data_IF_610059366487
#
_entry.id   IF_610059366487
#
_cell.length_a   1.000
_cell.length_b   1.000
_cell.length_c   1.000
_cell.angle_alpha   90.00
_cell.angle_beta   90.00
_cell.angle_gamma   90.00
#
_symmetry.space_group_name_H-M   'P 1'
#
loop_
_entity.id
_entity.type
_entity.pdbx_description
1 polymer ?
#
# COMPACT_ATOMS: atom_id res chain seq x y z
N UNK A 1 -1.29 -15.36 -2.04
CA UNK A 1 -1.93 -14.05 -1.33
C UNK A 1 -0.54 -13.02 -2.22
N UNK A 2 -0.93 -12.29 -3.16
CA UNK A 2 -0.21 -11.10 -3.73
C UNK A 2 -0.17 -9.76 -2.89
N UNK A 3 0.75 -9.11 -2.84
CA UNK A 3 1.09 -8.20 -2.08
C UNK A 3 0.26 -7.06 -2.20
N UNK A 4 0.16 -6.47 -1.22
CA UNK A 4 -0.84 -4.98 -0.84
C UNK A 4 -0.59 -4.35 -0.02
N UNK A 5 0.14 -2.83 0.22
CA UNK A 5 -0.10 -2.28 0.90
C UNK A 5 -0.74 -0.72 0.81
N UNK A 6 -0.89 0.02 2.24
CA UNK A 6 -1.61 0.69 2.16
C UNK A 6 -0.83 1.46 4.02
N UNK A 7 0.35 2.46 3.65
CA UNK A 7 1.20 2.70 4.19
C UNK A 7 1.38 4.18 4.43
N UNK A 8 1.80 4.69 5.76
CA UNK A 8 2.04 5.97 6.15
C UNK A 8 3.26 5.91 7.16
N UNK A 9 4.39 6.49 6.40
CA UNK A 9 5.46 6.79 7.36
C UNK A 9 5.96 8.06 7.98
N UNK A 10 5.62 8.54 9.29
CA UNK A 10 6.52 9.91 9.25
C UNK A 10 7.97 9.89 10.07
N UNK A 11 8.82 10.62 10.01
CA UNK A 11 10.19 10.20 10.10
C UNK A 11 11.24 11.20 9.78
N UNK A 12 11.90 11.78 11.16
CA UNK A 12 13.17 12.50 11.36
C UNK A 12 14.19 12.58 10.99
N UNK A 13 14.23 11.73 9.68
CA UNK A 13 15.37 11.27 8.75
C UNK A 13 15.50 9.81 7.37
N UNK A 14 16.10 8.97 7.68
CA UNK A 14 16.16 8.28 6.68
C UNK A 14 15.40 6.71 7.63
N UNK A 15 14.40 6.42 7.07
CA UNK A 15 12.81 5.57 7.51
C UNK A 15 14.08 4.58 7.22
N UNK A 16 14.44 3.45 6.72
CA UNK A 16 14.94 2.26 7.02
C UNK A 16 16.07 2.20 7.95
N UNK A 17 17.16 3.49 8.48
CA UNK A 17 17.85 2.99 9.11
C UNK A 17 16.91 3.47 10.55
N UNK A 18 16.26 4.15 10.54
CA UNK A 18 15.58 4.06 12.46
C UNK A 18 14.31 3.06 12.27
N UNK A 19 13.75 2.57 11.55
CA UNK A 19 13.05 1.24 11.43
C UNK A 19 14.22 -0.29 12.14
N UNK A 20 15.35 0.08 11.59
CA UNK A 20 16.07 -1.28 11.91
C UNK A 20 16.84 -0.94 13.58
N UNK A 21 16.27 0.31 14.24
CA UNK A 21 16.86 0.25 15.88
C UNK A 21 15.32 0.22 16.57
N UNK A 22 14.50 0.56 15.63
CA UNK A 22 13.09 0.40 16.92
C UNK A 22 13.48 -1.35 17.61
N UNK A 23 12.75 -0.63 19.22
CA UNK A 23 12.14 -1.50 20.11
C UNK A 23 11.12 -1.75 19.91
N UNK A 24 9.99 -2.49 21.05
CA UNK A 24 9.00 -2.54 21.71
C UNK A 24 8.33 -0.83 20.98
N UNK A 25 6.97 -1.01 20.52
CA UNK A 25 6.59 0.53 20.56
C UNK A 25 6.05 1.09 21.69
N UNK A 26 5.55 2.34 22.30
CA UNK A 26 4.86 2.63 23.14
C UNK A 26 3.37 2.67 22.63
N UNK A 27 2.34 1.99 23.50
CA UNK A 27 1.00 2.03 23.43
C UNK A 27 0.36 3.75 23.40
N UNK A 28 0.70 3.89 24.72
CA UNK A 28 0.08 5.56 24.78
C UNK A 28 0.61 6.69 23.57
N UNK A 29 1.65 6.90 23.46
CA UNK A 29 2.41 7.60 22.09
C UNK A 29 1.41 6.99 20.91
N UNK A 30 1.17 5.81 20.59
CA UNK A 30 1.13 5.67 19.71
C UNK A 30 -0.61 5.63 19.55
N UNK A 31 -1.07 5.55 20.85
CA UNK A 31 -2.74 6.13 20.57
C UNK A 31 -2.99 7.54 20.86
N UNK A 32 -2.09 7.94 21.53
CA UNK A 32 -2.02 9.60 20.99
C UNK A 32 -1.78 10.20 19.57
N UNK A 33 -0.67 9.47 18.87
CA UNK A 33 -0.60 9.94 17.70
C UNK A 33 -2.13 9.98 16.60
N UNK A 34 -2.56 8.55 17.01
CA UNK A 34 -3.78 7.70 16.29
C UNK A 34 -5.29 9.17 16.65
N UNK A 35 -5.14 9.75 17.89
CA UNK A 35 -6.10 10.57 18.02
C UNK A 35 -5.81 11.76 17.30
N UNK A 36 -4.96 12.37 16.71
CA UNK A 36 -3.72 13.34 15.81
C UNK A 36 -4.17 13.39 14.60
N UNK A 37 -4.21 11.71 13.89
CA UNK A 37 -3.93 11.47 12.52
C UNK A 37 -5.85 11.12 12.09
N UNK A 38 -6.74 10.68 13.07
CA UNK A 38 -8.14 10.63 12.85
C UNK A 38 -8.71 11.31 13.69
N UNK A 39 -8.24 12.75 13.46
CA UNK A 39 -9.97 13.83 13.96
C UNK A 39 -10.85 13.60 13.65
N UNK A 40 -11.62 13.36 15.50
CA UNK A 40 -13.36 13.12 15.34
C UNK A 40 -13.74 11.74 14.92
N UNK A 41 -12.83 10.80 14.45
CA UNK A 41 -12.99 9.18 14.94
C UNK A 41 -12.75 8.92 16.45
N UNK A 42 -13.73 7.70 16.38
CA UNK A 42 -13.95 6.62 16.79
C UNK A 42 -12.79 5.70 17.33
N UNK A 43 -11.63 5.47 18.30
CA UNK A 43 -10.29 4.84 18.01
C UNK A 43 -10.82 3.88 19.36
N UNK A 44 -10.79 2.52 19.15
CA UNK A 44 -10.62 1.30 19.84
C UNK A 44 -9.85 0.55 19.76
N UNK A 45 -8.85 0.23 20.84
CA UNK A 45 -7.95 -0.59 20.54
C UNK A 45 -8.25 -2.13 19.86
N UNK A 46 -7.37 -2.86 19.51
CA UNK A 46 -7.89 -4.06 19.06
C UNK A 46 -6.49 -5.11 18.95
N UNK A 47 -6.58 -6.51 18.83
CA UNK A 47 -5.36 -7.01 18.25
C UNK A 47 -4.58 -6.04 17.26
N UNK A 48 -2.87 -6.33 17.24
CA UNK A 48 -2.13 -6.01 16.34
C UNK A 48 -1.60 -6.62 15.63
N UNK A 49 -0.77 -6.55 14.58
CA UNK A 49 0.34 -7.21 13.67
C UNK A 49 1.40 -7.03 13.75
N UNK A 50 2.23 -7.43 12.65
CA UNK A 50 3.67 -7.22 12.31
C UNK A 50 3.81 -5.89 11.65
N UNK A 51 5.13 -5.53 10.96
CA UNK A 51 5.12 -4.47 10.01
C UNK A 51 4.72 -5.39 8.24
N UNK A 52 4.73 -6.63 8.69
CA UNK A 52 4.83 -7.23 7.32
C UNK A 52 3.47 -7.38 7.14
N UNK A 53 2.80 -7.36 7.98
CA UNK A 53 1.32 -7.88 7.18
C UNK A 53 0.23 -6.76 8.02
N UNK A 54 0.86 -5.63 8.90
CA UNK A 54 0.00 -4.70 9.27
C UNK A 54 -0.40 -3.14 8.29
N UNK A 55 0.53 -3.23 7.09
CA UNK A 55 0.40 -2.57 6.16
C UNK A 55 -0.59 -2.54 5.51
N UNK A 56 -1.51 -4.00 5.49
CA UNK A 56 -3.04 -3.79 4.96
C UNK A 56 -3.86 -4.68 5.61
N UNK A 57 -4.10 -3.72 6.66
CA UNK A 57 -5.24 -4.36 7.89
C UNK A 57 -6.66 -4.25 7.06
N UNK A 58 -7.55 -5.12 7.95
CA UNK A 58 -8.75 -5.19 7.05
C UNK A 58 -9.78 -3.79 7.73
N UNK A 59 -10.24 -3.42 6.33
CA UNK A 59 -11.43 -2.09 6.07
C UNK A 59 -11.77 -1.42 7.86
N UNK A 60 -11.68 -0.60 8.06
CA UNK A 60 -11.92 0.02 9.46
C UNK A 60 -11.04 -0.23 10.55
N UNK A 61 -10.09 -1.21 9.63
CA UNK A 61 -8.71 -1.20 11.26
C UNK A 61 -7.74 -0.41 10.52
N UNK A 62 -6.57 0.15 11.67
CA UNK A 62 -5.21 0.53 11.43
C UNK A 62 -4.37 -0.19 12.24
N UNK A 63 -3.74 -0.63 11.59
CA UNK A 63 -2.06 -0.81 12.11
C UNK A 63 -1.23 0.00 12.61
N UNK A 64 -0.88 0.28 13.52
CA UNK A 64 -0.19 1.67 14.03
C UNK A 64 0.78 1.79 14.79
N UNK A 65 1.94 2.36 14.67
CA UNK A 65 3.12 2.28 15.98
C UNK A 65 3.89 3.48 15.99
N UNK A 66 4.59 4.26 17.21
CA UNK A 66 4.93 5.35 17.49
C UNK A 66 6.49 5.23 18.03
N UNK A 67 7.16 5.42 17.50
CA UNK A 67 8.60 5.46 18.04
C UNK A 67 9.41 6.88 18.35
N UNK A 68 10.61 7.44 19.21
CA UNK A 68 11.07 8.42 18.75
C UNK A 68 11.79 8.46 17.32
N UNK A 69 11.48 9.39 16.47
CA UNK A 69 11.85 9.93 15.66
C UNK A 69 10.90 8.93 14.42
N UNK A 70 10.45 7.76 14.79
CA UNK A 70 9.57 7.34 13.50
C UNK A 70 8.36 6.67 13.97
N UNK A 71 7.19 7.00 12.87
CA UNK A 71 6.05 6.76 13.05
C UNK A 71 5.33 5.79 11.99
N UNK A 72 4.70 4.61 12.15
CA UNK A 72 4.32 3.96 11.13
C UNK A 72 2.62 3.69 11.22
N UNK A 73 2.12 3.87 10.31
CA UNK A 73 0.23 3.93 10.30
C UNK A 73 0.03 2.68 8.63
N UNK A 74 0.06 1.92 8.82
CA UNK A 74 -1.15 0.56 7.60
C UNK A 74 -2.36 0.96 7.70
N UNK A 75 -3.16 1.16 6.65
CA UNK A 75 -4.36 1.72 6.61
C UNK A 75 -4.82 1.46 5.01
N UNK A 76 -5.70 1.00 4.41
CA UNK A 76 -6.53 1.08 2.99
C UNK A 76 -7.13 2.50 3.32
N UNK A 77 -7.14 3.10 3.88
CA UNK A 77 -8.17 4.87 3.36
C UNK A 77 -6.86 5.23 2.59
N UNK A 78 -5.45 4.86 2.69
CA UNK A 78 -4.34 6.29 1.98
C UNK A 78 -3.86 5.22 0.71
N UNK A 79 -4.75 4.26 0.58
CA UNK A 79 -4.84 3.50 -1.29
C UNK A 79 -5.14 4.53 -2.36
N UNK A 80 -4.69 5.67 -2.51
CA UNK A 80 -5.38 6.64 -3.20
C UNK A 80 -4.74 6.79 -4.96
N UNK A 81 -5.73 6.89 -5.68
CA UNK A 81 -4.89 6.87 -7.11
C UNK A 81 -4.06 7.97 -7.54
N UNK A 82 -4.19 9.56 -6.76
CA UNK A 82 -3.72 10.57 -6.53
C UNK A 82 -3.11 11.23 -5.34
N UNK A 83 -1.92 9.97 -4.75
CA UNK A 83 -0.85 10.79 -4.09
C UNK A 83 -1.02 12.19 -3.07
N UNK A 84 -0.96 13.40 -3.82
CA UNK A 84 -0.90 14.66 -4.11
C UNK A 84 -2.08 14.64 -3.18
N UNK A 85 -3.64 14.32 -3.56
CA UNK A 85 -4.56 14.75 -2.90
C UNK A 85 -4.29 13.53 -1.51
N UNK A 86 -3.37 13.65 -0.62
CA UNK A 86 -3.75 12.60 0.80
C UNK A 86 -4.21 13.77 1.25
N UNK A 87 -5.11 13.99 2.01
CA UNK A 87 -5.61 14.56 3.29
C UNK A 87 -4.68 15.72 3.88
N UNK A 88 -4.92 17.18 4.08
CA UNK A 88 -4.36 18.21 4.33
C UNK A 88 -4.00 18.08 6.05
N UNK A 89 -4.89 17.31 6.81
CA UNK A 89 -4.13 17.20 8.42
C UNK A 89 -3.23 16.12 8.50
N UNK A 90 -2.96 15.04 6.96
CA UNK A 90 -2.12 14.15 7.52
C UNK A 90 -0.73 14.44 6.81
N UNK A 91 -0.73 15.72 5.55
CA UNK A 91 0.43 16.29 5.17
C UNK A 91 0.93 17.25 6.14
N UNK A 92 -0.30 17.89 7.06
CA UNK A 92 0.30 18.68 7.78
C UNK A 92 1.13 18.18 9.23
N UNK A 93 1.00 17.11 9.42
CA UNK A 93 1.32 16.19 10.50
C UNK A 93 2.92 15.94 10.29
N UNK A 94 3.74 15.96 8.90
CA UNK A 94 4.76 15.99 8.31
C UNK A 94 5.63 17.71 9.01
N UNK A 95 5.06 18.54 9.31
CA UNK A 95 5.99 19.29 9.08
C UNK A 95 6.75 19.28 10.18
N UNK A 96 8.29 19.73 9.55
CA UNK A 96 9.32 19.20 10.18
C UNK A 96 10.58 18.08 10.06
N UNK A 97 8.87 17.11 9.34
CA UNK A 97 9.30 16.07 8.96
C UNK A 97 9.25 15.27 7.05
N UNK A 98 10.35 13.93 7.43
CA UNK A 98 9.64 13.09 5.74
C UNK A 98 8.55 12.42 6.16
N UNK A 99 7.73 12.61 5.41
CA UNK A 99 6.14 11.70 4.85
C UNK A 99 6.72 10.81 4.01
N UNK A 100 6.30 9.44 4.10
CA UNK A 100 6.40 8.90 2.78
C UNK A 100 4.96 7.62 2.87
N UNK A 101 4.39 7.69 1.64
CA UNK A 101 3.13 7.48 1.24
C UNK A 101 3.61 5.82 0.26
N UNK A 102 3.33 4.47 0.74
CA UNK A 102 3.39 3.61 -0.37
C UNK A 102 2.08 2.82 -0.22
N UNK A 103 1.43 2.86 -1.50
CA UNK A 103 0.46 1.73 -1.66
C UNK A 103 0.37 1.05 -3.06
N UNK A 104 0.45 -0.43 -2.92
CA UNK A 104 0.13 -1.28 -3.88
C UNK A 104 -0.92 -2.75 -3.81
N UNK A 105 -1.62 -2.62 -5.01
CA UNK A 105 -2.29 -4.04 -5.24
C UNK A 105 -1.95 -4.94 -6.36
N UNK A 106 -1.55 -5.82 -6.21
CA UNK A 106 -1.07 -6.71 -7.22
C UNK A 106 -2.20 -7.44 -7.65
N UNK A 107 -3.81 -7.39 -7.30
CA UNK A 107 -4.57 -7.73 -8.23
C UNK A 107 -5.35 -6.95 -9.31
N UNK A 108 -4.65 -5.69 -9.37
CA UNK A 108 -5.07 -4.64 -10.70
C UNK A 108 -3.44 -3.97 -11.13
N UNK A 109 -2.20 -4.75 -10.54
CA UNK A 109 -1.04 -4.22 -10.89
C UNK A 109 -0.84 -2.87 -10.72
N UNK A 110 -1.53 -1.92 -9.47
CA UNK A 110 -1.68 -1.00 -9.37
C UNK A 110 -0.40 -0.23 -8.22
N UNK A 111 0.28 0.20 -8.62
CA UNK A 111 1.29 1.14 -7.22
C UNK A 111 0.96 2.82 -7.48
N UNK A 112 0.95 3.24 -5.84
CA UNK A 112 1.47 4.77 -5.68
C UNK A 112 2.38 4.97 -4.70
N UNK A 113 2.76 5.86 -4.58
CA UNK A 113 3.73 6.33 -3.61
C UNK A 113 3.81 7.59 -3.72
N UNK A 114 4.12 7.99 -2.45
CA UNK A 114 4.59 9.70 -2.66
C UNK A 114 5.64 10.26 -1.36
N UNK A 115 6.26 10.96 -1.46
CA UNK A 115 7.15 11.56 -0.41
C UNK A 115 6.98 13.30 0.07
N UNK A 116 6.86 13.58 0.69
CA UNK A 116 7.08 14.97 1.10
C UNK A 116 8.53 15.04 2.52
N UNK A 117 8.22 16.68 2.42
CA UNK A 117 9.71 17.28 2.86
C UNK A 117 9.34 18.32 3.64
N UNK A 118 9.17 18.31 5.26
CA UNK A 118 8.64 19.59 5.56
C UNK A 118 7.25 19.72 5.02
N UNK A 119 6.03 18.76 4.87
CA UNK A 119 4.97 19.40 4.57
C UNK A 119 4.55 19.88 2.82
N UNK A 120 5.92 19.33 2.37
CA UNK A 120 5.87 19.72 0.57
C UNK A 120 6.03 18.43 -0.25
N UNK A 121 5.06 18.44 -1.24
CA UNK A 121 5.34 17.58 -1.65
C UNK A 121 6.87 17.55 -3.01
N UNK A 122 7.66 16.26 -2.86
CA UNK A 122 8.80 16.08 -3.17
C UNK A 122 8.69 15.35 -4.19
N UNK A 123 8.17 14.09 -4.33
CA UNK A 123 7.59 13.26 -5.08
C UNK A 123 6.63 12.53 -5.39
N UNK A 124 5.67 12.54 -6.32
CA UNK A 124 4.45 11.98 -6.34
C UNK A 124 4.24 10.81 -7.46
N UNK A 125 3.97 9.36 -7.57
CA UNK A 125 3.79 8.78 -8.71
C UNK A 125 2.86 7.63 -8.37
N UNK A 126 1.28 7.69 -9.32
CA UNK A 126 0.52 6.13 -9.22
C UNK A 126 0.32 5.78 -10.88
N UNK A 127 0.57 4.63 -11.28
CA UNK A 127 0.14 4.23 -12.32
C UNK A 127 -0.35 2.47 -12.46
N UNK A 128 -1.19 1.94 -13.13
CA UNK A 128 -1.77 0.76 -13.08
C UNK A 128 -1.27 0.65 -14.71
N UNK A 129 -1.92 -1.22 -15.35
CA UNK A 129 -1.82 -1.08 -17.03
C UNK A 129 -2.91 -0.76 -17.04
N UNK A 130 -4.06 -0.79 -16.35
CA UNK A 130 -5.64 -0.14 -16.87
C UNK A 130 -5.55 1.32 -17.27
N UNK A 131 -5.22 1.89 -16.43
CA UNK A 131 -5.32 3.16 -16.44
C UNK A 131 -3.99 4.41 -16.95
N UNK A 132 -2.64 3.76 -17.01
CA UNK A 132 -1.48 4.16 -17.63
C UNK A 132 -1.04 4.91 -16.65
N UNK A 133 0.36 5.70 -16.59
CA UNK A 133 0.55 6.98 -15.43
C UNK A 133 -0.66 7.95 -15.10
N UNK A 134 -1.41 7.73 -14.01
CA UNK A 134 -2.41 8.21 -13.14
C UNK A 134 -1.69 9.93 -12.45
N UNK A 135 -0.69 9.82 -11.90
CA UNK A 135 0.01 10.90 -11.46
C UNK A 135 1.62 10.54 -11.59
N UNK A 136 2.17 11.65 -12.03
CA UNK A 136 3.72 11.84 -11.93
C UNK A 136 4.42 13.62 -11.38
N UNK A 137 4.43 13.45 -10.81
CA UNK A 137 4.72 14.99 -10.04
C UNK A 137 6.54 14.53 -9.58
N UNK A 138 7.32 16.06 -9.84
CA UNK A 138 8.47 15.75 -8.80
C UNK A 138 9.45 14.97 -9.67
N UNK A 139 10.71 14.97 -9.83
CA UNK A 139 12.37 14.47 -10.32
C UNK A 139 12.02 12.58 -9.88
N UNK A 140 11.92 11.86 -10.96
CA UNK A 140 12.59 10.95 -10.33
C UNK A 140 13.28 10.25 -9.24
N UNK A 141 13.21 9.39 -8.32
CA UNK A 141 13.67 9.04 -7.43
C UNK A 141 15.53 8.00 -7.64
N UNK A 142 16.29 7.87 -6.34
CA UNK A 142 17.42 7.36 -7.67
C UNK A 142 16.71 5.77 -7.79
N UNK A 143 16.07 4.93 -7.38
CA UNK A 143 15.86 3.79 -7.68
C UNK A 143 14.78 3.28 -8.54
N UNK A 144 14.18 4.83 -9.27
CA UNK A 144 12.96 4.50 -9.98
C UNK A 144 13.89 4.53 -11.64
N UNK A 145 14.96 5.22 -11.74
CA UNK A 145 15.92 6.00 -12.40
C UNK A 145 16.19 4.34 -13.81
N UNK A 146 16.37 3.24 -13.54
CA UNK A 146 16.21 2.02 -14.25
C UNK A 146 14.95 1.44 -14.95
N UNK A 147 14.02 2.01 -14.41
CA UNK A 147 13.02 1.38 -14.88
C UNK A 147 12.60 2.90 -15.84
N UNK A 148 12.34 4.14 -15.78
CA UNK A 148 12.52 5.11 -16.70
C UNK A 148 13.20 4.79 -17.58
N UNK A 149 15.08 4.39 -17.38
CA UNK A 149 16.05 4.29 -18.61
C UNK A 149 15.78 3.00 -19.94
N UNK A 150 14.35 2.00 -19.15
CA UNK A 150 14.13 0.74 -19.80
C UNK A 150 15.25 -0.28 -19.83
N UNK A 151 15.94 -0.16 -18.84
CA UNK A 151 16.79 -1.36 -18.31
C UNK A 151 15.65 -2.33 -17.10
N UNK A 152 14.89 -2.28 -16.56
CA UNK A 152 13.67 -2.97 -15.63
C UNK A 152 12.16 -2.77 -16.90
N UNK A 153 11.91 -3.51 -18.37
CA UNK A 153 11.33 -3.87 -18.54
C UNK A 153 10.23 -4.77 -18.04
N UNK A 154 8.58 -4.54 -18.73
CA UNK A 154 8.01 -5.88 -17.51
C UNK A 154 8.35 -7.09 -18.78
N UNK A 155 8.53 -8.20 -17.69
CA UNK A 155 8.61 -9.64 -18.33
C UNK A 155 7.51 -10.50 -17.69
N UNK A 156 6.62 -10.33 -19.35
CA UNK A 156 5.43 -11.10 -19.03
C UNK A 156 5.28 -12.10 -20.08
N UNK A 157 4.95 -13.29 -19.31
CA UNK A 157 4.87 -14.57 -19.52
C UNK A 157 3.39 -14.44 -20.38
N UNK A 158 2.92 -14.78 -22.12
CA UNK A 158 1.57 -14.76 -21.95
C UNK A 158 1.05 -16.03 -22.12
N UNK A 159 0.05 -15.81 -21.80
CA UNK A 159 -1.05 -16.97 -21.61
C UNK A 159 -0.67 -18.33 -22.74
N UNK A 160 -0.73 -19.61 -22.60
CA UNK A 160 -0.63 -20.58 -24.40
C UNK A 160 -1.56 -20.36 -24.90
N UNK A 161 -1.40 -19.86 -26.36
CA UNK A 161 -2.26 -19.55 -27.32
C UNK A 161 -2.81 -17.88 -27.30
N UNK A 162 -2.37 -16.91 -26.71
CA UNK A 162 -2.48 -15.33 -26.52
C UNK A 162 -1.51 -14.92 -27.57
N UNK A 163 -1.47 -14.49 -28.54
CA UNK A 163 -0.01 -13.70 -29.07
C UNK A 163 0.74 -12.19 -28.40
N UNK A 164 1.45 -12.08 -27.75
CA UNK A 164 2.45 -11.39 -27.37
C UNK A 164 1.90 -9.84 -27.74
N UNK A 165 0.79 -8.96 -26.64
CA UNK A 165 0.48 -7.91 -26.75
C UNK A 165 1.68 -7.00 -26.07
N UNK A 166 2.33 -6.12 -26.26
CA UNK A 166 3.08 -5.15 -25.53
C UNK A 166 2.32 -4.95 -24.22
N UNK A 167 3.10 -4.81 -23.27
CA UNK A 167 2.40 -4.16 -21.90
C UNK A 167 1.96 -3.04 -21.61
N UNK A 168 1.17 -2.36 -21.34
CA UNK A 168 0.65 -1.03 -21.34
C UNK A 168 1.83 -0.01 -20.54
N UNK A 169 2.99 -0.50 -19.75
CA UNK A 169 3.53 0.55 -19.31
C UNK A 169 4.60 0.39 -19.70
N UNK A 170 6.00 0.50 -19.34
CA UNK A 170 7.34 0.54 -19.96
C UNK A 170 8.13 -0.38 -18.94
N UNK A 171 7.09 -0.60 -18.09
CA UNK A 171 7.49 -1.76 -16.93
C UNK A 171 7.00 -1.92 -15.83
N UNK A 172 6.84 -2.92 -15.02
CA UNK A 172 5.95 -3.69 -13.89
C UNK A 172 5.31 -3.00 -13.38
N UNK A 173 4.55 -2.72 -12.85
CA UNK A 173 4.36 -1.59 -11.97
C UNK A 173 4.34 -1.88 -10.20
N UNK A 174 4.56 -3.38 -9.83
CA UNK A 174 4.70 -4.32 -8.15
C UNK A 174 6.42 -4.40 -8.88
N UNK A 175 7.38 -4.55 -9.62
CA UNK A 175 8.74 -4.54 -9.18
C UNK A 175 9.26 -3.20 -9.06
N UNK A 176 8.47 -2.25 -9.31
CA UNK A 176 8.88 -1.00 -8.92
C UNK A 176 8.26 -0.28 -7.73
N UNK A 177 7.28 -0.67 -7.26
CA UNK A 177 6.82 -1.02 -5.68
C UNK A 177 7.67 -1.30 -4.57
N UNK A 178 7.97 -2.79 -5.09
CA UNK A 178 8.75 -3.21 -4.08
C UNK A 178 9.94 -2.37 -4.14
N UNK A 179 11.07 -2.07 -5.11
CA UNK A 179 12.29 -1.36 -5.22
C UNK A 179 11.95 0.22 -4.66
N UNK A 180 10.71 0.63 -4.28
CA UNK A 180 9.95 1.62 -3.80
C UNK A 180 9.70 1.36 -2.37
N UNK A 181 9.41 0.62 -1.97
CA UNK A 181 9.07 -0.02 -0.83
C UNK A 181 10.14 -0.13 0.06
N UNK A 182 11.15 -1.01 -0.44
CA UNK A 182 12.89 -1.19 0.26
C UNK A 182 13.53 0.27 0.11
N UNK A 183 13.82 0.95 -0.83
CA UNK A 183 14.10 1.78 -1.02
C UNK A 183 13.75 3.19 0.06
N UNK A 184 12.23 3.45 0.44
CA UNK A 184 11.64 4.47 1.12
C UNK A 184 11.53 3.88 2.85
N UNK A 185 10.92 2.66 2.65
CA UNK A 185 10.55 2.36 4.12
C UNK A 185 12.05 0.83 4.16
N UNK A 186 12.93 0.02 3.79
CA UNK A 186 14.08 -0.64 4.22
C UNK A 186 13.44 -2.12 4.13
N UNK A 187 11.85 -2.46 3.57
CA UNK A 187 11.91 -3.62 3.15
C UNK A 187 11.05 -4.08 1.99
N UNK A 188 10.63 -5.26 1.99
CA UNK A 188 9.70 -5.89 1.20
C UNK A 188 8.29 -6.35 1.21
N UNK A 189 7.39 -6.83 0.37
CA UNK A 189 6.80 -8.16 0.43
C UNK A 189 6.78 -8.95 0.30
N UNK A 190 7.02 -8.91 -1.26
CA UNK A 190 7.23 -9.75 -2.03
C UNK A 190 8.48 -10.15 -2.63
N UNK A 191 8.94 -11.34 -2.97
CA UNK A 191 10.36 -11.27 -3.00
C UNK A 191 11.78 -11.78 -2.21
N UNK A 192 12.97 -11.40 -2.70
CA UNK A 192 13.74 -12.12 -2.04
C UNK A 192 14.43 -11.12 -1.28
N UNK A 193 14.26 -11.16 0.17
CA UNK A 193 15.14 -10.26 1.71
C UNK A 193 16.50 -10.04 1.43
N UNK A 194 17.04 -8.97 1.50
CA UNK A 194 18.32 -9.13 0.99
C UNK A 194 19.04 -8.50 2.70
N UNK A 195 20.33 -8.97 2.75
CA UNK A 195 20.62 -8.66 4.38
C UNK A 195 20.53 -7.44 5.26
N UNK A 196 20.72 -6.46 4.53
CA UNK A 196 20.12 -5.04 4.93
C UNK A 196 19.00 -4.34 5.21
N UNK A 197 17.97 -5.85 4.86
CA UNK A 197 15.89 -5.02 4.69
C UNK A 197 15.90 -4.90 6.37
N UNK A 198 14.97 -4.41 6.73
CA UNK A 198 14.37 -4.42 7.67
C UNK A 198 13.44 -5.39 8.42
N UNK A 199 13.39 -6.00 9.12
CA UNK A 199 12.51 -7.15 9.33
C UNK A 199 11.49 -7.13 10.12
N UNK A 200 10.57 -7.04 8.66
CA UNK A 200 9.16 -6.15 8.95
C UNK A 200 8.36 -7.71 10.04
N UNK A 201 8.28 -8.40 10.01
CA UNK A 201 7.81 -9.44 10.80
C UNK A 201 8.35 -9.36 12.33
N UNK A 202 9.51 -8.81 12.48
CA UNK A 202 10.34 -8.73 13.94
C UNK A 202 9.39 -7.10 14.29
N UNK A 203 8.76 -6.53 13.95
CA UNK A 203 7.99 -5.13 14.26
C UNK A 203 6.92 -4.97 14.53
N UNK A 204 5.78 -5.10 15.68
CA UNK A 204 4.95 -4.93 15.95
C UNK A 204 4.35 -4.05 16.13
N UNK A 205 3.29 -4.13 15.31
CA UNK A 205 2.12 -2.89 15.32
C UNK A 205 0.94 -2.93 16.61
N UNK A 206 0.54 -2.16 16.95
CA UNK A 206 -0.92 -2.29 17.70
C UNK A 206 -1.90 -1.91 16.38
N UNK A 207 -3.34 -2.77 16.81
CA UNK A 207 -4.07 -2.60 15.93
C UNK A 207 -5.34 -1.95 16.63
N UNK A 208 -6.52 -1.27 16.00
CA UNK A 208 -7.45 0.50 16.37
C UNK A 208 -8.34 -0.02 14.85
N UNK A 209 -9.64 -0.39 15.96
CA UNK A 209 -10.98 0.07 14.92
C UNK A 209 -10.79 1.29 14.56
N UNK A 210 -11.13 2.24 13.69
CA UNK A 210 -11.23 3.11 13.45
C UNK A 210 -12.50 3.44 12.60
N UNK A 211 -13.86 4.33 13.57
CA UNK A 211 -14.79 4.31 12.65
C UNK A 211 -15.08 5.77 12.93
N UNK A 212 -16.31 6.52 11.63
CA UNK A 212 -16.55 7.16 11.33
C UNK A 212 -17.79 7.30 12.50
N UNK A 213 -18.45 8.25 14.05
CA UNK A 213 -19.37 7.90 14.80
C UNK A 213 -20.59 8.26 14.11
N UNK A 214 -20.53 9.54 12.89
CA UNK A 214 -21.75 9.97 11.90
C UNK A 214 -21.64 8.85 10.98
N UNK A 215 -20.83 8.12 10.40
CA UNK A 215 -20.85 7.45 9.13
C UNK A 215 -21.57 6.23 9.09
N UNK A 216 -21.93 5.31 8.01
CA UNK A 216 -23.04 4.39 8.04
C UNK A 216 -22.40 3.13 8.79
N UNK A 217 -23.91 2.99 9.64
CA UNK A 217 -23.73 1.79 10.70
C UNK A 217 -23.50 0.22 10.27
N UNK A 218 -23.40 -0.54 11.13
CA UNK A 218 -22.80 -1.79 10.80
C UNK A 218 -23.75 -2.74 9.87
N UNK A 219 -24.84 -2.33 10.03
CA UNK A 219 -26.12 -3.17 9.10
C UNK A 219 -26.16 -2.20 8.00
N UNK A 220 -25.75 -1.05 7.59
CA UNK A 220 -25.91 -0.32 6.22
C UNK A 220 -24.84 -0.62 5.91
N UNK A 221 -23.43 -0.87 6.27
CA UNK A 221 -22.48 -1.35 5.50
C UNK A 221 -22.72 -2.95 5.51
N UNK A 222 -22.72 -3.94 6.24
CA UNK A 222 -23.56 -5.19 5.85
C UNK A 222 -24.24 -4.53 3.85
N UNK A 223 -25.63 -3.97 4.48
CA UNK A 223 -26.31 -4.33 3.22
C UNK A 223 -26.16 -3.48 2.03
N UNK A 224 -24.86 -2.03 2.09
CA UNK A 224 -24.30 -2.19 1.13
C UNK A 224 -23.37 -3.14 0.30
N UNK A 225 -22.71 -3.62 1.10
CA UNK A 225 -21.79 -4.77 0.85
C UNK A 225 -22.42 -6.32 -0.12
N UNK A 226 -23.70 -6.27 0.54
CA UNK A 226 -24.40 -7.34 0.04
C UNK A 226 -25.16 -6.64 -0.98
N UNK A 227 -25.53 -5.25 -1.30
CA UNK A 227 -25.90 -4.90 -2.47
C UNK A 227 -24.80 -4.89 -3.67
N UNK A 228 -23.76 -5.04 -3.46
CA UNK A 228 -22.39 -4.75 -4.12
C UNK A 228 -22.27 -6.34 -5.15
N UNK A 229 -21.98 -7.57 -3.95
CA UNK A 229 -21.86 -8.62 -4.30
C UNK A 229 -23.28 -8.82 -5.46
N UNK A 230 -24.37 -8.42 -4.94
CA UNK A 230 -25.55 -9.14 -6.13
C UNK A 230 -25.50 -8.44 -7.37
N UNK A 231 -25.15 -7.22 -7.20
CA UNK A 231 -24.93 -6.41 -8.73
C UNK A 231 -23.05 -7.03 -9.26
N UNK A 232 -22.29 -7.78 -8.82
CA UNK A 232 -21.58 -8.25 -9.69
C UNK A 232 -21.61 -9.68 -10.18
N UNK A 233 -21.42 -9.87 -11.99
CA UNK A 233 -21.39 -10.66 -12.28
C UNK A 233 -21.28 -11.98 -11.94
N UNK A 234 -21.93 -12.94 -11.70
CA UNK A 234 -21.02 -14.81 -11.13
C UNK A 234 -19.91 -14.42 -11.60
N UNK A 235 -18.87 -15.23 -10.77
CA UNK A 235 -17.65 -15.60 -11.18
C UNK A 235 -17.61 -16.69 -12.89
N UNK A 236 -17.08 -16.70 -13.34
CA UNK A 236 -17.46 -17.00 -14.54
C UNK A 236 -16.06 -18.31 -14.15
N UNK A 237 -16.19 -19.73 -14.47
CA UNK A 237 -15.07 -20.44 -14.52
C UNK A 237 -14.49 -21.25 -15.63
N UNK A 238 -13.39 -21.07 -16.05
CA UNK A 238 -12.80 -21.92 -17.20
C UNK A 238 -11.82 -22.97 -16.78
N UNK A 239 -11.37 -23.70 -17.48
CA UNK A 239 -10.82 -25.12 -17.37
C UNK A 239 -10.00 -25.07 -18.79
N UNK A 240 -8.66 -25.29 -18.22
CA UNK A 240 -7.74 -25.53 -19.85
C UNK A 240 -8.00 -27.07 -20.49
N UNK A 241 -8.74 -27.40 -21.93
CA UNK A 241 -8.36 -28.24 -22.01
C UNK A 241 -7.43 -29.06 -22.53
N UNK A 242 -7.65 -30.49 -22.85
CA UNK A 242 -6.06 -30.84 -23.47
C UNK A 242 -5.83 -30.52 -24.38
N UNK A 243 -6.04 -29.21 -25.42
CA UNK A 243 -5.33 -28.99 -26.66
C UNK A 243 -5.51 -27.55 -26.01
N UNK A 244 -4.97 -26.95 -24.67
CA UNK A 244 -4.41 -26.01 -24.11
C UNK A 244 -5.85 -24.72 -24.31
N UNK A 245 -6.62 -25.09 -24.86
CA UNK A 245 -7.66 -23.90 -24.46
C UNK A 245 -8.51 -23.73 -23.74
N UNK A 246 -8.67 -22.51 -23.17
CA UNK A 246 -9.88 -22.37 -22.25
C UNK A 246 -11.10 -22.23 -22.62
N UNK A 247 -11.87 -23.54 -21.91
CA UNK A 247 -13.03 -23.59 -21.94
C UNK A 247 -14.13 -23.13 -20.98
N UNK A 248 -15.22 -21.86 -20.87
CA UNK A 248 -16.08 -21.94 -19.87
C UNK A 248 -16.87 -22.71 -19.06
N UNK A 249 -16.34 -23.42 -18.00
CA UNK A 249 -17.28 -24.25 -17.63
C UNK A 249 -18.84 -23.54 -16.70
N UNK A 250 -19.97 -23.87 -16.55
CA UNK A 250 -20.78 -24.17 -15.65
C UNK A 250 -20.52 -23.83 -14.10
N UNK A 251 -20.49 -23.74 -13.01
CA UNK A 251 -20.12 -23.40 -11.86
C UNK A 251 -20.69 -24.58 -11.21
N UNK A 252 -19.75 -24.78 -10.48
CA UNK A 252 -19.92 -26.22 -9.52
C UNK A 252 -21.09 -26.29 -8.54
#
# INVERSE_FOLDING_TARGET
>A
MGAKTGLLVYADGDVPGLLRRVGAADLDRTATMMRQLYPGREIEQREGSNLGDGVYPPEGTVCAASWPGVEVIGDQEVMIDAPSRLPEHLVAASTGRRLVLHAMHSVVDWLAFAVWEDGRLVRSLSLSPDSGIIENIGEPLPFELPYWAGDRPADIIPWPGEEEEPYALPFHPLELGEDALRALCGFIQEGRPEPDDVDADAIELYGFHVRDPYGPGPAEQEAKLRRAVEDTDPPRFYALSPDGSLVERDGL
#
